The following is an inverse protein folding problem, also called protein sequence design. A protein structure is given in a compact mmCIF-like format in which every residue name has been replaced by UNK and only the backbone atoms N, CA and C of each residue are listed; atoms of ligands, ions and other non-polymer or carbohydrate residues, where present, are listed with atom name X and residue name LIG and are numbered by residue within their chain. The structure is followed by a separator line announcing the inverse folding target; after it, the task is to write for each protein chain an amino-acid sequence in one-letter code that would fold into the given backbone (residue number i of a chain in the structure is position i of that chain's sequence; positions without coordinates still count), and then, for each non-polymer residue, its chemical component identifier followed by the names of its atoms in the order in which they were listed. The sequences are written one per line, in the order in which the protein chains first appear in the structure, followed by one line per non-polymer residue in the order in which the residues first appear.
data_IF_508458341634
#
_entry.id   IF_508458341634
#
_cell.length_a   1.000
_cell.length_b   1.000
_cell.length_c   1.000
_cell.angle_alpha   90.00
_cell.angle_beta   90.00
_cell.angle_gamma   90.00
#
_symmetry.space_group_name_H-M   'P 1'
#
loop_
_entity.id
_entity.type
_entity.pdbx_description
1 polymer ?
#
# COMPACT_ATOMS: atom_id res chain seq x y z
N UNK A 1 15.32 -3.16 19.60
CA UNK A 1 13.99 -2.35 20.26
C UNK A 1 12.92 -3.12 19.12
N UNK A 2 11.59 -3.48 19.80
CA UNK A 2 10.67 -3.79 18.69
C UNK A 2 10.14 -2.33 18.79
N UNK A 3 9.89 -1.71 17.63
CA UNK A 3 8.94 -0.52 17.31
C UNK A 3 7.51 -0.74 17.27
N UNK A 4 6.92 0.71 17.85
CA UNK A 4 5.94 0.61 17.71
C UNK A 4 4.89 0.12 16.59
N UNK A 5 3.62 -0.60 17.36
CA UNK A 5 2.98 -1.52 16.42
C UNK A 5 3.40 -2.97 15.45
N UNK A 6 4.81 -3.65 16.17
CA UNK A 6 5.32 -4.72 15.75
C UNK A 6 4.11 -5.66 16.71
N UNK A 7 4.16 -5.51 17.77
CA UNK A 7 3.23 -6.35 18.74
C UNK A 7 1.96 -6.74 18.10
N UNK A 8 1.25 -6.10 17.38
CA UNK A 8 0.15 -6.71 16.72
C UNK A 8 -1.05 -4.99 17.02
N UNK A 9 -0.87 -4.54 18.01
CA UNK A 9 -1.40 -3.48 18.48
C UNK A 9 -1.92 -2.56 17.41
N UNK A 10 -1.48 -3.03 16.41
CA UNK A 10 -2.30 -2.12 14.84
C UNK A 10 -2.98 -3.08 14.14
N UNK A 11 -3.11 -4.57 14.60
CA UNK A 11 -3.77 -5.22 13.51
C UNK A 11 -5.27 -4.88 13.36
N UNK A 12 -6.18 -4.34 14.10
CA UNK A 12 -7.23 -3.86 13.81
C UNK A 12 -7.56 -2.55 13.27
N UNK A 13 -6.43 -1.29 12.97
CA UNK A 13 -6.48 -0.67 11.99
C UNK A 13 -5.88 -0.66 10.38
N UNK A 14 -5.53 -1.80 10.64
CA UNK A 14 -4.40 -1.90 9.09
C UNK A 14 -4.97 -2.56 8.23
N UNK A 15 -5.37 -1.92 6.75
CA UNK A 15 -6.22 -2.63 5.78
C UNK A 15 -5.84 -3.64 5.38
N UNK A 16 -6.53 -4.73 4.47
CA UNK A 16 -5.96 -6.11 3.91
C UNK A 16 -4.65 -5.08 2.88
N UNK A 17 -4.86 -4.22 2.31
CA UNK A 17 -3.64 -3.96 1.42
C UNK A 17 -2.29 -3.48 2.29
N UNK A 18 -2.50 -2.52 3.80
CA UNK A 18 -1.87 -2.38 4.65
C UNK A 18 -0.98 -3.84 5.02
N UNK A 19 -1.46 -4.75 5.36
CA UNK A 19 -1.12 -6.14 5.43
C UNK A 19 -0.26 -7.10 4.04
N UNK A 20 -1.27 -6.75 3.13
CA UNK A 20 -0.23 -7.10 2.13
C UNK A 20 0.96 -6.46 1.71
N UNK A 21 1.03 -5.10 1.85
CA UNK A 21 2.24 -4.10 1.20
C UNK A 21 3.55 -4.67 2.67
N UNK A 22 3.04 -4.88 4.22
CA UNK A 22 3.64 -5.33 4.59
C UNK A 22 4.38 -6.92 4.68
N UNK A 23 3.66 -7.66 4.29
CA UNK A 23 3.85 -9.20 3.99
C UNK A 23 5.07 -9.25 2.83
N UNK A 24 4.46 -8.59 1.66
CA UNK A 24 5.63 -7.83 0.83
C UNK A 24 7.23 -7.14 0.81
N UNK A 25 6.86 -6.42 1.73
CA UNK A 25 8.27 -5.86 2.56
C UNK A 25 9.22 -6.58 2.75
N UNK A 26 11.05 -5.99 2.83
CA UNK A 26 11.88 -6.52 3.28
C UNK A 26 11.90 -7.16 4.72
N UNK A 27 10.99 -6.60 5.05
CA UNK A 27 10.87 -7.13 6.76
C UNK A 27 9.92 -6.77 7.21
N UNK A 28 8.74 -8.21 6.99
CA UNK A 28 7.70 -8.35 7.42
C UNK A 28 7.28 -8.65 8.63
N UNK A 29 6.25 -8.15 9.14
CA UNK A 29 5.83 -7.76 11.01
C UNK A 29 6.81 -6.70 11.32
N UNK A 30 7.37 -5.83 10.61
CA UNK A 30 8.36 -4.92 11.33
C UNK A 30 8.11 -4.14 11.09
N UNK A 31 8.13 -2.19 11.33
CA UNK A 31 8.28 -1.40 11.36
C UNK A 31 6.65 -1.12 10.58
N UNK A 32 5.67 -1.41 10.79
CA UNK A 32 4.10 -1.53 10.89
C UNK A 32 3.72 -0.22 10.98
N UNK A 33 4.19 0.66 11.49
CA UNK A 33 3.79 1.72 11.61
C UNK A 33 4.75 2.54 11.10
N UNK A 34 5.77 2.70 10.74
CA UNK A 34 6.65 3.35 9.99
C UNK A 34 5.64 3.17 7.77
N UNK A 35 5.48 1.67 7.82
CA UNK A 35 4.36 1.63 6.74
C UNK A 35 3.22 2.32 6.46
N UNK A 36 2.41 2.30 6.92
CA UNK A 36 1.45 3.33 6.94
C UNK A 36 1.52 4.69 7.15
N UNK A 37 2.53 5.27 7.83
CA UNK A 37 2.48 6.89 7.41
C UNK A 37 3.62 7.17 6.47
N UNK A 38 4.57 7.00 6.71
CA UNK A 38 5.56 6.95 5.48
C UNK A 38 5.10 7.04 3.69
N UNK A 39 5.37 8.47 3.12
CA UNK A 39 5.03 8.56 1.98
C UNK A 39 5.80 7.57 0.61
N UNK A 40 6.73 7.16 1.38
CA UNK A 40 7.47 5.51 0.78
C UNK A 40 6.46 4.66 0.40
N UNK A 41 5.18 4.44 1.21
CA UNK A 41 4.81 3.20 1.03
C UNK A 41 2.98 3.55 0.84
N UNK A 42 3.08 4.74 0.63
CA UNK A 42 1.57 5.10 0.37
C UNK A 42 1.53 5.13 -1.05
N UNK A 43 2.42 5.42 -1.95
CA UNK A 43 2.24 5.35 -3.58
C UNK A 43 1.77 3.61 -3.79
N UNK A 44 2.39 2.81 -2.63
CA UNK A 44 2.09 1.36 -3.41
C UNK A 44 1.00 0.86 -2.58
N UNK A 45 0.05 1.45 -1.63
CA UNK A 45 -1.00 0.75 -1.14
C UNK A 45 -1.90 1.69 -1.72
N UNK A 46 -1.77 3.15 -2.81
CA UNK A 46 -2.77 3.49 -3.56
C UNK A 46 -2.76 2.69 -5.13
N UNK A 47 -1.74 1.57 -5.16
CA UNK A 47 -1.46 1.09 -6.20
C UNK A 47 -2.60 -0.58 -6.03
N UNK A 48 -1.98 -0.99 -4.72
CA UNK A 48 -3.08 -2.25 -4.41
C UNK A 48 -4.20 -1.99 -4.46
N UNK A 49 -4.95 -0.90 -4.15
CA UNK A 49 -6.16 -0.63 -4.23
C UNK A 49 -6.50 -0.05 -5.44
N UNK A 50 -5.83 0.47 -6.30
CA UNK A 50 -6.49 0.55 -7.72
C UNK A 50 -6.26 -0.89 -8.54
N UNK A 51 -5.38 -1.41 -8.39
CA UNK A 51 -5.67 -2.47 -8.98
C UNK A 51 -6.62 -3.54 -8.63
N UNK A 52 -6.74 -3.89 -7.14
CA UNK A 52 -8.56 -4.64 -6.94
C UNK A 52 -9.48 -4.04 -7.36
N UNK A 53 -9.33 -2.80 -7.08
CA UNK A 53 -10.59 -2.22 -8.38
C UNK A 53 -11.16 -2.49 -9.85
N UNK A 54 -9.56 -2.28 -10.67
CA UNK A 54 -9.41 -2.69 -11.63
C UNK A 54 -10.00 -3.98 -11.84
N UNK A 55 -8.98 -5.16 -11.28
CA UNK A 55 -9.71 -6.56 -11.76
C UNK A 55 -11.16 -6.88 -10.86
N UNK A 56 -11.68 -6.22 -10.05
CA UNK A 56 -13.14 -6.32 -10.03
C UNK A 56 -14.32 -5.44 -11.31
N UNK A 57 -13.14 -5.04 -12.08
CA UNK A 57 -14.09 -4.34 -13.42
C UNK A 57 -14.67 -2.80 -13.00
N UNK A 58 -14.27 -1.96 -12.02
CA UNK A 58 -14.61 -0.86 -11.35
C UNK A 58 -14.26 0.22 -12.03
N UNK A 59 -13.03 0.10 -12.59
CA UNK A 59 -11.96 0.70 -12.81
C UNK A 59 -11.00 0.18 -13.97
N UNK A 60 -10.98 1.41 -14.93
CA UNK A 60 -10.04 1.08 -16.20
C UNK A 60 -10.57 0.06 -16.88
N UNK A 61 -11.34 -0.11 -17.15
CA UNK A 61 -12.76 -1.55 -18.30
C UNK A 61 -12.25 -2.78 -17.40
N UNK A 62 -11.51 -2.80 -16.32
CA UNK A 62 -11.17 -4.37 -15.92
C UNK A 62 -9.46 -4.57 -16.34
N UNK A 63 -8.87 -3.46 -17.06
CA UNK A 63 -7.02 -3.48 -17.46
C UNK A 63 -6.45 -2.78 -16.33
N UNK A 64 -5.85 -3.84 -15.65
CA UNK A 64 -4.63 -3.47 -14.72
C UNK A 64 -3.26 -3.46 -14.93
N UNK A 65 -3.06 -3.87 -16.13
CA UNK A 65 -1.26 -4.01 -16.96
C UNK A 65 -0.77 -2.90 -16.35
N UNK A 66 -1.01 -2.37 -16.75
CA UNK A 66 -0.57 -1.02 -16.29
C UNK A 66 -0.04 -0.46 -14.68
N UNK A 67 -1.10 -0.63 -13.80
CA UNK A 67 -0.80 -0.60 -12.29
C UNK A 67 -0.78 -2.16 -11.74
N UNK A 68 -0.36 -3.24 -12.01
CA UNK A 68 0.28 -4.25 -11.98
C UNK A 68 1.74 -4.00 -11.54
N UNK A 69 2.28 -3.39 -12.11
CA UNK A 69 3.93 -2.83 -11.89
C UNK A 69 4.47 -2.28 -10.96
N UNK A 70 5.25 -3.05 -9.70
CA UNK A 70 5.23 -2.47 -8.39
C UNK A 70 5.99 -0.78 -8.61
N UNK A 71 5.67 -0.05 -8.18
CA UNK A 71 6.23 1.75 -8.16
C UNK A 71 6.06 2.31 -9.25
N UNK A 72 5.16 2.09 -9.59
CA UNK A 72 4.29 2.60 -11.07
C UNK A 72 3.69 3.69 -10.47
N UNK A 73 3.57 3.77 -9.38
CA UNK A 73 2.67 4.93 -8.59
C UNK A 73 3.87 5.20 -7.91
N UNK A 74 4.56 6.35 -7.96
CA UNK A 74 5.51 6.71 -7.14
C UNK A 74 4.22 8.16 -5.97
N UNK A 75 5.50 7.93 -4.66
CA UNK A 75 5.46 9.08 -3.53
C UNK A 75 4.18 10.44 -4.57
N UNK A 76 5.54 10.83 -5.26
CA UNK A 76 4.83 12.44 -6.07
C UNK A 76 3.85 12.14 -6.66
N UNK A 77 3.53 11.07 -7.50
CA UNK A 77 2.09 11.49 -8.27
C UNK A 77 1.19 11.24 -7.47
N UNK A 78 1.36 10.43 -5.91
CA UNK A 78 -0.06 10.68 -4.86
C UNK A 78 0.02 12.10 -4.73
N UNK A 79 1.22 12.85 -4.49
CA UNK A 79 0.91 13.88 -3.56
C UNK A 79 0.42 15.78 -5.00
N UNK A 80 0.94 14.83 -6.16
CA UNK A 80 0.39 15.91 -7.19
C UNK A 80 -1.10 15.69 -7.85
N UNK A 81 -1.93 14.73 -6.84
CA UNK A 81 -3.26 14.13 -6.99
C UNK A 81 -3.98 14.64 -5.80
N UNK A 82 -3.47 15.34 -4.96
CA UNK A 82 -4.03 15.82 -3.80
C UNK A 82 -4.22 17.53 -3.64
N UNK A 83 -3.34 17.96 -4.85
CA UNK A 83 -3.18 19.18 -5.09
C UNK A 83 -4.06 20.14 -6.15
#
# INVERSE_FOLDING_TARGET
MPKFGDDGALDQFLTIYDQQLDQQSLNPGRQRFEKTISGMYMGEIVRLALEDLARRGLLFSGDSTRISERGCISTKMVSDIEG
#
